data_IF_899273675878
#
_entry.id   IF_899273675878
#
_cell.length_a   1.000
_cell.length_b   1.000
_cell.length_c   1.000
_cell.angle_alpha   90.00
_cell.angle_beta   90.00
_cell.angle_gamma   90.00
#
_symmetry.space_group_name_H-M   'P 1'
#
loop_
_entity.id
_entity.type
_entity.pdbx_description
1 polymer ?
#
# COMPACT_ATOMS: atom_id res chain seq x y z
N UNK A 1 1.28 -20.35 -62.15
CA UNK A 1 1.00 -20.71 -60.83
C UNK A 1 1.35 -19.66 -59.73
N UNK A 2 -0.05 -19.03 -59.20
CA UNK A 2 0.15 -18.27 -58.38
C UNK A 2 1.02 -19.11 -56.90
N UNK A 3 2.27 -18.42 -57.01
CA UNK A 3 3.12 -18.66 -56.13
C UNK A 3 2.44 -18.31 -54.60
N UNK A 4 2.11 -18.75 -53.63
CA UNK A 4 1.82 -18.74 -52.07
C UNK A 4 3.30 -18.15 -51.57
N UNK A 5 3.44 -17.66 -50.60
CA UNK A 5 4.55 -17.32 -49.84
C UNK A 5 4.04 -16.87 -48.69
N UNK A 6 4.39 -17.10 -47.26
CA UNK A 6 3.56 -17.45 -46.12
C UNK A 6 5.12 -16.36 -45.56
N UNK A 7 4.78 -15.15 -44.76
CA UNK A 7 5.87 -14.54 -44.37
C UNK A 7 5.56 -14.03 -42.53
N UNK A 8 6.11 -15.06 -41.98
CA UNK A 8 5.78 -15.08 -40.63
C UNK A 8 7.05 -13.63 -39.39
N UNK A 9 5.96 -12.53 -38.83
CA UNK A 9 7.16 -11.93 -37.67
C UNK A 9 6.48 -12.38 -36.30
N UNK A 10 7.42 -11.79 -35.28
CA UNK A 10 7.57 -11.81 -34.05
C UNK A 10 7.31 -10.45 -33.55
N UNK A 11 6.56 -10.09 -33.11
CA UNK A 11 6.53 -9.08 -32.42
C UNK A 11 6.29 -9.20 -31.08
N UNK A 12 7.04 -7.81 -30.10
CA UNK A 12 6.99 -7.76 -28.44
C UNK A 12 5.86 -7.47 -28.13
N UNK A 13 5.85 -8.06 -26.95
CA UNK A 13 4.22 -7.41 -26.34
C UNK A 13 4.26 -5.78 -25.91
N UNK A 14 3.54 -5.18 -26.13
CA UNK A 14 3.06 -3.46 -25.68
C UNK A 14 3.27 -3.30 -24.25
N UNK A 15 4.06 -2.91 -24.00
CA UNK A 15 4.32 -2.05 -22.60
C UNK A 15 3.99 -0.67 -22.21
N UNK A 16 3.11 -0.63 -23.34
CA UNK A 16 2.78 0.83 -23.20
C UNK A 16 1.09 1.58 -22.60
N UNK A 17 1.14 2.61 -22.35
CA UNK A 17 -0.78 2.79 -22.19
C UNK A 17 -1.28 3.03 -23.33
N UNK A 18 -0.70 3.13 -24.71
CA UNK A 18 -1.19 3.24 -25.84
C UNK A 18 -1.26 2.30 -26.80
N UNK A 19 -2.26 2.26 -27.53
CA UNK A 19 -1.63 1.34 -29.16
C UNK A 19 -0.57 1.66 -30.04
N UNK A 20 -0.13 0.37 -30.18
CA UNK A 20 0.95 1.20 -31.21
C UNK A 20 0.95 -0.14 -32.88
N UNK A 21 1.08 1.20 -33.85
CA UNK A 21 0.79 0.69 -35.46
C UNK A 21 2.21 0.71 -35.91
N UNK A 22 2.28 -0.28 -36.83
CA UNK A 22 3.17 -0.43 -37.78
C UNK A 22 2.59 -0.96 -39.05
N UNK A 23 3.07 -0.85 -40.42
CA UNK A 23 2.87 -0.38 -41.80
C UNK A 23 3.60 -1.24 -42.24
N UNK A 24 3.28 -2.79 -42.92
CA UNK A 24 4.19 -2.98 -44.23
C UNK A 24 3.64 -2.97 -45.11
N UNK A 25 4.63 -2.69 -46.24
CA UNK A 25 4.62 -2.17 -47.22
C UNK A 25 4.90 -2.85 -48.23
N UNK A 26 4.40 -3.67 -49.28
CA UNK A 26 4.38 -4.81 -50.37
C UNK A 26 4.51 -4.10 -51.56
N UNK A 27 5.74 -3.58 -52.01
CA UNK A 27 6.16 -3.02 -53.36
C UNK A 27 6.62 -4.40 -53.84
N UNK A 28 5.77 -4.03 -55.57
CA UNK A 28 6.42 -4.79 -56.57
C UNK A 28 8.28 -4.37 -57.10
N UNK A 29 9.03 -5.33 -57.34
CA UNK A 29 10.35 -5.23 -57.75
C UNK A 29 10.46 -4.54 -59.48
N UNK A 30 9.31 -4.78 -59.74
CA UNK A 30 9.37 -3.92 -61.15
C UNK A 30 8.27 -3.04 -61.22
N UNK A 31 8.94 -1.92 -62.00
CA UNK A 31 7.45 -0.39 -61.65
C UNK A 31 6.64 -0.40 -62.57
N UNK A 32 6.79 -1.24 -63.62
CA UNK A 32 5.55 -1.57 -64.50
C UNK A 32 3.66 -1.97 -63.63
N UNK A 33 4.35 -2.55 -62.47
CA UNK A 33 2.93 -2.97 -61.47
C UNK A 33 2.69 -2.08 -60.86
N UNK A 34 3.53 -0.90 -60.39
CA UNK A 34 3.53 -0.24 -59.26
C UNK A 34 2.09 0.26 -58.70
N UNK A 35 0.83 -0.45 -59.27
CA UNK A 35 -0.67 0.10 -59.07
C UNK A 35 -1.37 -1.39 -58.61
N UNK A 36 -0.13 -2.25 -58.13
CA UNK A 36 -0.18 -3.17 -57.34
C UNK A 36 0.22 -3.20 -55.85
N UNK A 37 0.81 -2.18 -55.23
CA UNK A 37 1.58 -2.12 -54.39
C UNK A 37 0.29 -1.76 -52.90
N UNK A 38 0.73 -2.64 -52.25
CA UNK A 38 -0.31 -2.62 -50.73
C UNK A 38 0.46 -2.67 -49.70
N UNK A 39 -0.68 -2.06 -48.69
CA UNK A 39 -0.27 -1.46 -47.13
C UNK A 39 -0.89 -2.15 -46.64
N UNK A 40 -0.21 -2.83 -45.64
CA UNK A 40 -1.17 -3.35 -44.25
C UNK A 40 -0.79 -2.99 -43.49
N UNK A 41 -1.63 -2.20 -42.27
CA UNK A 41 -1.25 -1.83 -41.16
C UNK A 41 -1.73 -2.82 -39.87
N UNK A 42 -0.92 -3.02 -39.28
CA UNK A 42 -0.80 -4.06 -37.84
C UNK A 42 -0.81 -2.94 -36.45
N UNK A 43 -1.91 -3.28 -35.79
CA UNK A 43 -2.26 -2.68 -34.94
C UNK A 43 -2.31 -3.33 -33.54
N UNK A 44 -1.18 -2.97 -32.80
CA UNK A 44 -1.16 -4.10 -31.56
C UNK A 44 -1.54 -2.88 -30.25
N UNK A 45 -2.88 -4.02 -29.61
CA UNK A 45 -3.83 -2.92 -28.42
C UNK A 45 -2.58 -3.25 -27.57
N UNK A 46 -3.11 -2.58 -26.44
CA UNK A 46 -2.35 -2.22 -24.56
C UNK A 46 -3.15 -3.76 -24.44
N UNK A 47 -1.89 -4.61 -23.12
CA UNK A 47 -2.52 -5.55 -22.14
C UNK A 47 -3.66 -4.91 -21.57
N UNK A 48 -4.40 -5.46 -21.79
CA UNK A 48 -5.55 -6.05 -20.55
C UNK A 48 -5.27 -5.72 -19.23
N UNK A 49 -5.39 -5.06 -18.40
CA UNK A 49 -5.18 -4.76 -16.82
C UNK A 49 -6.37 -5.00 -15.96
N UNK A 50 -6.02 -6.37 -14.69
CA UNK A 50 -6.24 -5.90 -13.62
C UNK A 50 -6.76 -4.90 -12.92
N UNK A 51 -7.68 -4.53 -12.50
CA UNK A 51 -7.38 -3.50 -10.51
C UNK A 51 -6.23 -4.23 -10.14
N UNK A 52 -5.87 -2.81 -9.37
CA UNK A 52 -4.50 -4.04 -8.17
C UNK A 52 -3.37 -3.95 -8.42
N UNK A 53 -2.92 -3.63 -9.90
CA UNK A 53 -1.69 -3.75 -10.57
C UNK A 53 -0.91 -2.27 -9.90
N UNK A 54 -1.33 -1.87 -8.96
CA UNK A 54 -0.35 -0.84 -8.14
C UNK A 54 1.51 -1.29 -7.29
N UNK A 55 2.61 -0.78 -7.41
CA UNK A 55 3.50 -1.00 -6.67
C UNK A 55 3.45 -1.02 -5.64
N UNK A 56 3.56 -2.30 -4.76
CA UNK A 56 3.47 -2.26 -2.89
C UNK A 56 4.18 -1.79 -2.29
N UNK A 57 4.03 -1.48 -1.24
CA UNK A 57 4.89 -0.72 -0.67
C UNK A 57 6.12 -1.63 0.04
N UNK A 58 7.37 -0.99 0.14
CA UNK A 58 8.28 -1.61 -0.08
C UNK A 58 9.31 -2.01 1.54
N UNK A 59 9.22 -3.72 2.13
CA UNK A 59 9.60 -4.07 3.07
C UNK A 59 11.19 -3.94 2.90
N UNK A 60 11.65 -3.68 4.61
CA UNK A 60 12.65 -2.77 5.42
C UNK A 60 13.08 -4.24 6.11
N UNK A 61 14.37 -5.06 5.64
CA UNK A 61 14.63 -6.05 6.34
C UNK A 61 15.05 -5.63 7.87
N UNK A 62 14.74 -6.34 8.98
CA UNK A 62 15.51 -6.12 10.20
C UNK A 62 16.62 -7.38 9.88
N UNK A 63 18.17 -6.22 10.39
CA UNK A 63 19.22 -7.66 10.55
C UNK A 63 19.53 -8.59 11.68
N UNK A 64 18.85 -7.81 12.74
CA UNK A 64 18.47 -8.43 13.85
C UNK A 64 17.44 -8.04 14.76
N UNK A 65 16.89 -8.97 15.86
CA UNK A 65 16.04 -8.54 16.70
C UNK A 65 16.59 -9.04 18.44
N UNK A 66 16.57 -8.07 19.39
CA UNK A 66 16.71 -8.49 20.61
C UNK A 66 15.46 -8.22 21.61
N UNK A 67 15.74 -8.88 22.83
CA UNK A 67 14.52 -8.45 23.70
C UNK A 67 15.47 -7.97 25.16
N UNK A 68 14.53 -7.51 26.29
CA UNK A 68 15.26 -7.08 27.35
C UNK A 68 14.66 -8.46 28.23
N UNK A 69 13.95 -9.29 27.63
CA UNK A 69 13.56 -10.72 28.87
C UNK A 69 12.25 -11.28 27.55
N UNK A 70 12.68 -12.67 28.24
CA UNK A 70 11.96 -13.71 27.63
C UNK A 70 11.48 -14.84 28.19
N UNK A 71 10.33 -15.69 27.57
CA UNK A 71 10.19 -17.11 28.05
C UNK A 71 11.38 -18.19 27.04
N UNK A 72 11.87 -18.92 27.94
CA UNK A 72 13.29 -19.83 27.30
C UNK A 72 12.99 -20.18 25.46
N UNK A 73 13.09 -20.06 24.64
CA UNK A 73 13.16 -20.35 23.55
C UNK A 73 12.17 -19.65 22.44
N UNK A 74 11.69 -18.20 23.31
CA UNK A 74 10.73 -17.33 22.41
C UNK A 74 11.17 -16.02 22.86
N UNK A 75 12.48 -15.94 21.95
CA UNK A 75 13.33 -14.63 21.80
C UNK A 75 12.80 -13.67 20.72
N UNK A 76 13.17 -12.53 20.76
CA UNK A 76 13.28 -11.47 19.71
C UNK A 76 13.68 -11.60 18.44
N UNK A 77 14.13 -12.81 18.02
CA UNK A 77 14.59 -13.24 16.58
C UNK A 77 13.90 -13.93 15.68
N UNK A 78 12.16 -14.59 16.91
CA UNK A 78 11.17 -15.10 16.24
C UNK A 78 10.09 -14.33 15.61
N UNK A 79 10.56 -12.70 15.83
CA UNK A 79 9.68 -11.70 15.33
C UNK A 79 9.99 -11.20 14.16
N UNK A 80 11.09 -11.86 13.34
CA UNK A 80 11.88 -11.27 12.11
C UNK A 80 12.08 -12.61 11.73
N UNK A 81 11.69 -13.64 11.76
CA UNK A 81 12.16 -14.97 11.03
C UNK A 81 11.58 -15.34 10.25
N UNK A 82 10.19 -14.73 9.38
CA UNK A 82 9.31 -15.14 8.65
C UNK A 82 8.20 -16.15 9.01
N UNK A 83 8.13 -16.70 10.14
CA UNK A 83 7.40 -17.69 10.06
C UNK A 83 6.11 -17.50 11.43
N UNK A 84 5.04 -17.73 11.07
CA UNK A 84 4.19 -17.26 11.33
C UNK A 84 3.25 -18.15 12.71
N UNK A 85 4.13 -19.43 12.64
CA UNK A 85 3.85 -20.55 14.09
C UNK A 85 5.05 -20.44 14.96
N UNK A 86 6.25 -19.49 14.97
CA UNK A 86 7.02 -19.50 16.09
C UNK A 86 6.59 -17.79 16.68
N UNK A 87 7.05 -17.42 17.62
CA UNK A 87 6.68 -16.10 18.39
C UNK A 87 8.06 -15.90 19.29
N UNK A 88 7.65 -14.19 19.69
CA UNK A 88 8.29 -14.22 20.82
C UNK A 88 7.40 -14.60 21.92
N UNK A 89 8.02 -14.62 23.15
CA UNK A 89 7.14 -14.40 24.46
C UNK A 89 7.81 -13.76 25.56
N UNK A 90 6.89 -13.33 26.43
CA UNK A 90 7.49 -12.59 27.74
C UNK A 90 6.95 -13.61 28.22
N UNK A 91 8.10 -13.23 29.62
CA UNK A 91 8.12 -14.91 30.61
C UNK A 91 6.63 -15.07 30.99
N UNK A 92 6.69 -16.51 31.36
CA UNK A 92 5.57 -17.12 31.42
C UNK A 92 6.01 -18.32 32.01
N UNK A 93 6.39 -18.43 33.21
CA UNK A 93 6.95 -19.63 33.84
C UNK A 93 5.92 -20.32 34.81
N UNK A 94 5.66 -21.87 34.77
CA UNK A 94 4.85 -22.69 35.62
C UNK A 94 5.43 -22.45 36.57
N UNK A 95 5.12 -22.61 37.93
CA UNK A 95 3.15 -22.45 37.98
C UNK A 95 3.10 -20.45 37.44
N UNK A 96 1.62 -20.48 36.89
CA UNK A 96 0.88 -19.42 36.51
C UNK A 96 1.34 -18.63 37.97
N UNK A 97 1.38 -18.86 38.86
CA UNK A 97 1.48 -18.06 40.15
C UNK A 97 2.48 -17.93 40.94
N UNK A 98 3.60 -17.62 40.28
CA UNK A 98 4.87 -16.57 40.07
C UNK A 98 5.49 -16.18 38.79
N UNK A 99 4.90 -15.13 37.91
CA UNK A 99 4.84 -14.67 36.60
C UNK A 99 5.94 -13.74 36.98
N UNK A 100 6.87 -13.12 36.07
CA UNK A 100 8.06 -12.80 36.01
C UNK A 100 8.21 -11.32 34.97
N UNK A 101 7.18 -11.25 34.12
CA UNK A 101 7.26 -10.21 33.36
C UNK A 101 7.37 -9.10 34.15
N UNK A 102 8.45 -7.99 33.15
CA UNK A 102 8.53 -6.87 34.02
C UNK A 102 8.31 -5.87 32.59
N UNK A 103 7.23 -4.93 33.29
CA UNK A 103 7.05 -3.73 31.98
C UNK A 103 8.11 -2.39 31.97
N UNK A 104 8.55 -1.69 31.27
CA UNK A 104 8.43 -2.37 29.72
C UNK A 104 8.93 -3.49 29.06
N UNK A 105 8.02 -4.25 28.39
CA UNK A 105 8.77 -5.19 27.66
C UNK A 105 9.43 -3.93 26.66
N UNK A 106 10.67 -4.91 25.99
CA UNK A 106 11.59 -4.14 24.69
C UNK A 106 12.16 -5.09 23.75
N UNK A 107 11.31 -4.26 22.69
CA UNK A 107 12.15 -5.57 21.89
C UNK A 107 13.20 -4.15 20.68
N UNK A 108 14.17 -4.67 20.42
CA UNK A 108 15.20 -3.55 19.84
C UNK A 108 15.33 -4.14 18.39
N UNK A 109 15.32 -3.54 17.19
CA UNK A 109 15.64 -3.78 16.00
C UNK A 109 16.78 -3.12 15.32
N UNK A 110 17.65 -3.58 14.57
CA UNK A 110 18.91 -3.13 14.22
C UNK A 110 18.36 -3.09 12.22
N UNK A 111 18.99 -2.01 11.82
CA UNK A 111 19.26 -1.83 10.62
C UNK A 111 20.51 -1.36 9.51
N UNK A 112 20.26 -1.89 7.97
CA UNK A 112 21.90 -1.30 7.56
C UNK A 112 21.84 0.02 7.10
N UNK A 113 20.84 0.88 7.62
CA UNK A 113 20.10 2.12 7.09
C UNK A 113 20.24 2.84 5.85
N UNK A 114 19.97 1.93 4.84
CA UNK A 114 19.84 2.53 3.50
C UNK A 114 18.58 2.41 3.12
N UNK A 115 17.53 2.01 3.73
CA UNK A 115 15.77 2.16 3.31
C UNK A 115 15.74 3.22 4.38
N UNK A 116 14.53 3.76 4.42
CA UNK A 116 13.61 4.36 5.61
C UNK A 116 12.57 3.89 5.71
N UNK A 117 12.00 4.18 6.88
CA UNK A 117 10.51 3.60 7.55
C UNK A 117 9.52 4.59 7.95
N UNK A 118 8.62 4.10 7.44
CA UNK A 118 7.27 5.13 7.54
C UNK A 118 6.22 3.91 8.01
N UNK A 119 5.94 2.84 7.91
CA UNK A 119 5.30 2.29 9.20
C UNK A 119 5.64 0.87 9.82
N UNK A 120 5.02 0.13 10.61
CA UNK A 120 5.45 -1.01 11.41
C UNK A 120 4.04 -1.79 11.40
N UNK A 121 4.15 -3.36 10.79
CA UNK A 121 3.76 -4.12 11.51
C UNK A 121 3.65 -4.95 12.30
N UNK A 122 2.45 -5.49 13.12
CA UNK A 122 2.82 -6.43 14.20
C UNK A 122 1.65 -7.12 14.43
N UNK A 123 2.17 -8.39 14.35
CA UNK A 123 1.48 -9.89 14.16
C UNK A 123 0.98 -10.58 15.24
N UNK A 124 0.22 -10.37 15.91
CA UNK A 124 0.04 -11.38 17.28
C UNK A 124 -1.40 -12.40 17.64
N UNK A 125 -1.17 -13.49 17.54
CA UNK A 125 -2.71 -14.07 18.08
C UNK A 125 -3.77 -13.31 18.69
N UNK A 126 -4.59 -13.81 18.87
CA UNK A 126 -5.86 -13.39 19.89
C UNK A 126 -5.53 -13.84 21.25
N UNK A 127 -5.28 -14.47 21.37
CA UNK A 127 -5.81 -14.74 23.06
C UNK A 127 -4.43 -14.08 23.92
N UNK A 128 -3.94 -14.52 25.03
CA UNK A 128 -2.87 -13.60 25.73
C UNK A 128 -1.69 -13.13 25.16
N UNK A 129 -1.19 -11.92 25.49
CA UNK A 129 0.09 -11.74 25.10
C UNK A 129 -0.06 -10.59 23.75
N UNK A 130 -1.59 -10.12 23.50
CA UNK A 130 -2.02 -9.59 22.33
C UNK A 130 -1.21 -8.05 22.89
N UNK A 131 -0.13 -7.28 22.53
CA UNK A 131 0.24 -5.85 22.50
C UNK A 131 -1.20 -4.79 22.88
N UNK A 132 -0.66 -3.99 23.81
CA UNK A 132 -1.20 -2.79 23.78
C UNK A 132 -0.61 -1.38 24.02
N UNK A 133 -0.88 -0.74 24.87
CA UNK A 133 -0.25 0.25 24.09
C UNK A 133 1.86 0.29 24.29
N UNK A 134 2.15 1.04 23.49
CA UNK A 134 3.81 1.08 23.30
C UNK A 134 3.89 2.59 23.05
N UNK A 135 5.57 2.41 23.60
CA UNK A 135 6.66 3.55 22.52
C UNK A 135 7.10 3.32 21.71
N UNK A 136 7.18 3.83 21.04
CA UNK A 136 8.10 4.03 20.02
C UNK A 136 10.05 4.91 19.96
N UNK A 137 11.15 4.24 19.64
CA UNK A 137 12.19 5.25 19.75
C UNK A 137 12.86 4.67 18.87
N UNK A 138 13.85 5.75 18.22
CA UNK A 138 14.92 4.90 16.71
C UNK A 138 16.19 5.51 16.78
N UNK A 139 17.30 5.32 16.17
CA UNK A 139 18.43 5.72 16.34
C UNK A 139 18.81 5.89 14.93
N UNK A 140 19.32 6.73 14.46
CA UNK A 140 19.76 7.12 12.89
C UNK A 140 21.31 6.70 12.87
N UNK A 141 21.67 6.60 11.94
CA UNK A 141 23.29 5.77 11.56
C UNK A 141 24.39 7.28 12.30
N UNK A 142 24.82 7.01 13.34
CA UNK A 142 25.80 7.37 13.99
C UNK A 142 25.91 8.43 14.73
N UNK A 143 24.49 8.48 15.23
CA UNK A 143 23.51 9.43 16.89
C UNK A 143 23.99 8.45 17.57
N UNK A 144 24.43 8.87 18.78
CA UNK A 144 24.79 8.61 19.85
C UNK A 144 23.05 8.01 20.90
N UNK A 145 22.36 8.84 20.96
CA UNK A 145 21.50 8.55 21.38
C UNK A 145 19.48 8.61 21.03
N UNK A 146 18.68 7.68 21.33
CA UNK A 146 17.65 6.95 20.84
C UNK A 146 16.59 8.96 20.92
N UNK A 147 15.92 8.86 19.60
CA UNK A 147 14.49 9.72 19.45
C UNK A 147 13.51 9.26 20.12
N UNK A 148 12.70 9.70 20.76
CA UNK A 148 11.07 9.06 20.87
C UNK A 148 10.39 9.24 20.18
N UNK A 149 9.22 8.86 19.30
CA UNK A 149 8.77 9.00 18.61
C UNK A 149 7.58 9.29 19.06
N UNK A 150 7.02 9.22 20.33
CA UNK A 150 5.87 10.04 20.81
C UNK A 150 6.28 10.23 22.38
N UNK A 151 5.46 10.86 22.92
CA UNK A 151 5.58 11.19 24.52
C UNK A 151 4.79 10.34 25.28
N UNK A 152 5.18 10.73 27.07
CA UNK A 152 4.73 9.70 28.20
C UNK A 152 3.21 9.49 27.94
N UNK A 153 2.68 10.40 27.54
CA UNK A 153 1.27 10.38 27.61
C UNK A 153 0.32 9.99 26.82
N UNK A 154 0.86 10.64 25.36
CA UNK A 154 0.10 9.63 23.87
C UNK A 154 0.72 8.25 23.76
N UNK A 155 1.44 7.46 24.35
CA UNK A 155 1.60 5.90 23.61
C UNK A 155 1.37 6.19 22.32
N UNK A 156 1.97 5.42 21.25
CA UNK A 156 0.45 4.11 20.48
C UNK A 156 -0.41 2.80 21.12
N UNK A 157 -1.14 2.91 20.44
CA UNK A 157 -1.99 2.13 20.93
C UNK A 157 -2.80 0.65 20.28
N UNK A 158 -2.24 0.18 20.34
CA UNK A 158 -3.35 -1.21 20.00
C UNK A 158 -4.07 -1.94 20.33
N UNK A 159 -4.79 -0.99 21.30
CA UNK A 159 -5.48 -1.85 21.94
C UNK A 159 -5.86 -3.14 22.71
N UNK A 160 -4.91 -3.71 22.40
CA UNK A 160 -4.68 -5.76 22.72
C UNK A 160 -5.63 -5.89 21.70
N UNK A 161 -6.46 -5.48 20.87
CA UNK A 161 -6.91 -6.19 19.63
C UNK A 161 -6.74 -7.63 19.26
N UNK A 162 -5.08 -7.69 18.87
CA UNK A 162 -4.55 -9.28 18.51
C UNK A 162 -4.71 -9.25 16.63
N UNK A 163 -4.12 -10.07 16.16
CA UNK A 163 -4.00 -10.04 14.70
C UNK A 163 -2.89 -9.22 13.88
N UNK A 164 -2.98 -8.94 12.96
CA UNK A 164 -1.99 -7.68 12.18
C UNK A 164 -2.59 -6.50 12.56
N UNK A 165 -1.82 -5.67 12.96
CA UNK A 165 -2.21 -4.30 13.56
C UNK A 165 -0.89 -3.40 12.79
N UNK A 166 -1.34 -1.72 12.15
CA UNK A 166 -0.25 -1.48 11.61
C UNK A 166 -0.18 -0.01 12.25
N UNK A 167 1.39 0.36 12.92
CA UNK A 167 1.37 1.76 13.31
C UNK A 167 2.06 2.72 12.30
N UNK A 168 1.32 3.75 12.06
CA UNK A 168 1.56 4.72 11.32
C UNK A 168 2.81 5.42 12.26
N UNK A 169 4.05 5.59 11.90
CA UNK A 169 4.79 6.49 12.40
C UNK A 169 4.50 8.57 11.99
N UNK A 170 4.70 9.28 12.95
CA UNK A 170 4.59 10.37 12.69
C UNK A 170 5.55 10.71 11.94
N UNK A 171 6.12 10.35 11.35
CA UNK A 171 7.13 11.08 10.33
C UNK A 171 7.83 9.90 9.69
N UNK A 172 8.39 9.71 8.41
CA UNK A 172 9.31 8.89 7.93
C UNK A 172 10.88 9.02 8.54
N UNK A 173 11.20 7.77 9.10
CA UNK A 173 12.47 7.37 9.33
C UNK A 173 13.99 7.50 8.64
N UNK A 174 14.50 8.10 8.91
CA UNK A 174 15.97 8.21 7.56
C UNK A 174 17.01 7.58 8.27
N UNK A 175 17.91 7.24 7.55
CA UNK A 175 19.09 6.40 8.03
C UNK A 175 18.81 5.23 9.11
N UNK A 176 17.82 5.10 9.81
CA UNK A 176 17.45 3.99 10.91
C UNK A 176 18.66 2.87 11.56
N UNK A 177 19.34 3.15 12.44
CA UNK A 177 20.32 1.92 12.55
C UNK A 177 19.83 1.19 13.59
N UNK A 178 19.38 1.66 14.56
CA UNK A 178 18.51 0.65 15.57
C UNK A 178 17.16 1.58 15.72
N UNK A 179 15.95 0.50 16.44
CA UNK A 179 14.86 1.08 16.52
C UNK A 179 13.90 0.08 17.84
N UNK A 180 13.32 0.72 18.59
CA UNK A 180 12.97 -0.30 20.11
C UNK A 180 11.52 -0.09 20.10
N UNK A 181 10.65 -1.30 20.62
CA UNK A 181 9.56 -1.30 20.63
C UNK A 181 8.97 -1.54 22.08
N UNK A 182 9.18 -0.38 23.14
CA UNK A 182 9.03 -0.61 24.56
C UNK A 182 7.48 -0.73 24.98
N UNK A 183 6.71 -1.89 24.94
CA UNK A 183 5.54 -2.57 24.72
C UNK A 183 5.12 -1.57 26.56
N UNK A 184 4.42 -1.30 27.20
CA UNK A 184 4.03 -1.30 28.21
C UNK A 184 2.94 -1.71 29.02
N UNK A 185 1.85 -2.40 28.55
CA UNK A 185 0.80 -3.34 28.45
C UNK A 185 0.64 -4.09 27.29
N UNK A 186 -0.41 -5.54 27.60
CA UNK A 186 -0.78 -6.56 27.01
C UNK A 186 -2.21 -7.23 27.28
N UNK A 187 -2.34 -8.40 26.54
CA UNK A 187 -3.39 -8.94 27.44
C UNK A 187 -3.05 -10.38 28.24
N UNK A 188 -3.99 -10.47 28.99
CA UNK A 188 -3.53 -11.80 29.77
C UNK A 188 -3.71 -11.26 31.06
N UNK A 189 -4.34 -12.08 31.78
CA UNK A 189 -3.71 -12.21 33.61
C UNK A 189 -2.85 -13.04 34.15
N UNK A 190 -1.64 -12.42 34.63
CA UNK A 190 -0.47 -13.21 35.10
C UNK A 190 -0.25 -12.46 36.20
N UNK A 191 -1.01 -11.97 37.06
CA UNK A 191 -0.96 -11.37 38.43
C UNK A 191 0.04 -10.03 38.43
N UNK A 192 0.63 -9.48 37.54
CA UNK A 192 1.40 -8.40 37.06
C UNK A 192 0.60 -7.66 36.41
N UNK A 193 0.86 -6.32 36.85
CA UNK A 193 0.44 -5.03 36.36
C UNK A 193 0.96 -5.13 34.83
N UNK A 194 0.00 -5.28 33.64
CA UNK A 194 0.56 -4.95 32.35
C UNK A 194 0.16 -6.54 31.36
N UNK A 195 0.25 -7.99 31.83
CA UNK A 195 -0.03 -8.65 31.44
C UNK A 195 1.22 -9.33 30.59
N UNK A 196 0.76 -10.04 29.13
CA UNK A 196 1.91 -10.91 28.72
C UNK A 196 2.01 -9.37 27.19
N UNK A 197 2.79 -10.14 26.37
CA UNK A 197 3.22 -9.82 25.04
C UNK A 197 3.81 -10.57 24.58
N UNK A 198 2.99 -11.46 23.64
CA UNK A 198 3.16 -12.34 22.47
C UNK A 198 3.00 -12.10 21.25
N UNK A 199 4.33 -11.87 20.45
CA UNK A 199 4.76 -11.65 18.73
C UNK A 199 5.11 -12.40 18.23
N UNK A 200 4.23 -12.81 16.68
CA UNK A 200 4.39 -13.39 15.91
C UNK A 200 5.59 -12.70 15.00
N UNK A 201 5.46 -11.84 14.41
CA UNK A 201 6.01 -11.36 13.48
C UNK A 201 6.07 -9.72 13.35
N UNK A 202 7.14 -8.76 13.35
CA UNK A 202 7.33 -7.43 12.94
C UNK A 202 7.45 -7.11 11.78
N UNK A 203 7.40 -6.39 11.26
CA UNK A 203 7.81 -6.51 10.15
C UNK A 203 7.81 -4.66 9.72
N UNK A 204 8.74 -4.05 8.51
CA UNK A 204 9.12 -2.70 8.48
C UNK A 204 9.02 -2.09 7.02
N UNK A 205 8.27 -1.15 6.78
CA UNK A 205 8.05 -0.33 5.85
C UNK A 205 8.18 0.66 5.51
N UNK A 206 8.78 0.77 4.01
CA UNK A 206 8.84 2.17 3.22
C UNK A 206 7.26 2.40 2.63
N UNK A 207 6.49 3.15 2.69
CA UNK A 207 5.71 3.66 1.69
C UNK A 207 5.84 4.16 0.78
N UNK A 208 5.62 3.58 -0.57
CA UNK A 208 5.68 4.56 -1.65
C UNK A 208 4.48 5.76 -2.49
N UNK A 209 3.71 5.47 -0.99
CA UNK A 209 1.85 6.48 -1.14
C UNK A 209 2.30 7.78 -2.01
N UNK A 210 3.39 8.03 -1.71
CA UNK A 210 4.36 9.80 -1.70
C UNK A 210 4.55 9.48 -3.41
N UNK A 211 5.51 8.75 -3.40
CA UNK A 211 5.90 8.68 -4.76
C UNK A 211 4.74 8.35 -5.80
N UNK A 212 3.96 7.90 -5.08
CA UNK A 212 2.58 7.36 -6.28
C UNK A 212 1.97 9.11 -6.34
N UNK A 213 1.49 9.62 -5.25
CA UNK A 213 1.03 11.16 -5.12
C UNK A 213 2.01 12.04 -6.40
N UNK A 214 3.09 12.22 -6.30
CA UNK A 214 3.63 13.14 -6.99
C UNK A 214 3.68 12.33 -8.65
N UNK A 215 3.36 11.07 -8.85
CA UNK A 215 3.26 10.24 -10.14
C UNK A 215 1.92 10.83 -10.66
N UNK A 216 0.93 10.85 -9.99
CA UNK A 216 -0.08 11.50 -10.01
C UNK A 216 -0.47 12.63 -10.68
N UNK A 217 -0.07 13.48 -9.78
CA UNK A 217 0.07 15.05 -9.92
C UNK A 217 0.96 15.43 -10.80
N UNK A 218 2.10 14.79 -11.18
CA UNK A 218 2.28 14.91 -13.09
C UNK A 218 1.38 15.17 -13.92
N UNK A 219 0.43 14.06 -13.67
CA UNK A 219 -0.64 13.48 -14.56
C UNK A 219 -1.92 14.35 -14.61
N UNK A 220 -2.35 14.51 -13.51
CA UNK A 220 -3.95 14.80 -13.15
C UNK A 220 -3.72 15.97 -12.50
N UNK A 221 -4.59 16.94 -12.50
CA UNK A 221 -4.44 18.32 -11.99
C UNK A 221 -4.52 18.11 -10.16
N UNK A 222 -5.36 17.39 -9.68
CA UNK A 222 -4.99 16.71 -8.49
C UNK A 222 -5.41 15.27 -8.09
N UNK A 223 -5.06 14.60 -6.79
CA UNK A 223 -5.26 13.36 -6.23
C UNK A 223 -6.83 12.48 -6.87
N UNK A 224 -7.65 13.42 -7.24
CA UNK A 224 -8.46 12.39 -7.35
C UNK A 224 -8.69 12.11 -8.78
N UNK A 225 -7.90 12.13 -9.74
CA UNK A 225 -7.41 12.24 -11.28
C UNK A 225 -8.86 11.99 -12.31
N UNK A 226 -9.98 12.89 -11.81
CA UNK A 226 -10.84 13.24 -12.71
C UNK A 226 -10.63 14.03 -13.77
N UNK A 227 -9.53 14.81 -14.11
CA UNK A 227 -9.12 15.73 -14.75
C UNK A 227 -7.66 15.80 -14.97
N UNK A 228 -7.15 15.76 -16.23
CA UNK A 228 -5.89 16.02 -16.73
C UNK A 228 -5.12 17.37 -16.72
N UNK A 229 -4.21 17.46 -16.23
CA UNK A 229 -2.99 18.98 -16.82
C UNK A 229 -3.47 19.30 -18.19
N UNK A 230 -3.90 20.59 -18.43
CA UNK A 230 -3.35 21.14 -19.22
C UNK A 230 -2.10 20.87 -20.03
N UNK A 231 -0.83 20.90 -19.64
CA UNK A 231 0.29 20.61 -19.91
C UNK A 231 0.89 18.49 -20.04
N UNK A 232 -0.36 18.24 -20.15
CA UNK A 232 0.28 16.59 -20.37
C UNK A 232 0.58 16.35 -21.46
N UNK A 233 1.69 15.28 -21.05
CA UNK A 233 1.57 14.57 -22.35
C UNK A 233 1.93 13.14 -22.30
N UNK A 234 2.24 12.73 -23.49
CA UNK A 234 2.35 11.07 -23.87
C UNK A 234 3.86 10.51 -22.63
N UNK A 235 4.48 11.41 -22.63
CA UNK A 235 5.38 11.05 -21.92
C UNK A 235 5.47 10.58 -20.18
N UNK A 236 4.51 11.75 -20.01
CA UNK A 236 4.27 11.46 -18.46
C UNK A 236 2.82 10.83 -18.27
N UNK A 237 2.02 10.42 -19.07
CA UNK A 237 1.18 9.10 -19.03
C UNK A 237 2.08 7.52 -19.21
N UNK A 238 2.62 7.55 -19.87
CA UNK A 238 4.10 6.91 -19.99
C UNK A 238 4.89 6.48 -19.05
N UNK A 239 5.27 7.48 -18.32
CA UNK A 239 5.83 7.38 -16.94
C UNK A 239 5.24 6.82 -15.84
N UNK A 240 3.55 7.19 -15.64
CA UNK A 240 2.47 6.95 -14.83
C UNK A 240 2.55 5.61 -14.76
N UNK A 241 2.08 4.79 -16.44
CA UNK A 241 1.52 3.27 -16.31
C UNK A 241 2.86 2.69 -16.15
N UNK A 242 4.29 3.12 -15.17
CA UNK A 242 5.43 2.30 -14.65
C UNK A 242 5.07 2.25 -13.62
N UNK A 243 4.34 2.97 -12.70
CA UNK A 243 4.26 2.77 -11.54
C UNK A 243 2.27 2.75 -11.14
N UNK A 244 1.78 3.10 -12.00
CA UNK A 244 0.33 2.73 -11.61
C UNK A 244 -0.41 2.19 -13.29
N UNK A 245 -0.09 1.03 -13.59
CA UNK A 245 -0.68 0.49 -15.28
C UNK A 245 -2.08 0.96 -15.66
N UNK A 246 -2.94 0.78 -14.42
CA UNK A 246 -4.43 0.63 -14.62
C UNK A 246 -4.52 1.98 -14.38
N UNK A 247 -4.53 3.15 -13.64
CA UNK A 247 -4.49 4.24 -13.58
C UNK A 247 -4.15 5.08 -15.01
N UNK A 248 -2.92 4.40 -15.40
CA UNK A 248 -2.68 5.21 -17.01
C UNK A 248 -3.21 5.23 -17.89
N UNK A 249 -3.63 3.63 -18.07
CA UNK A 249 -4.62 2.88 -19.50
C UNK A 249 -5.59 2.95 -19.05
N UNK A 250 -6.57 3.04 -17.99
CA UNK A 250 -8.14 3.04 -18.08
C UNK A 250 -8.87 4.55 -17.26
N UNK A 251 -7.97 5.52 -16.98
CA UNK A 251 -8.26 6.59 -16.71
C UNK A 251 -7.27 7.83 -17.71
N UNK A 252 -6.15 7.83 -17.22
CA UNK A 252 -5.65 9.12 -18.05
C UNK A 252 -5.50 8.55 -19.82
N UNK A 253 -5.39 7.81 -20.27
CA UNK A 253 -5.53 7.58 -21.70
C UNK A 253 -7.26 8.32 -22.31
N UNK A 254 -7.91 7.71 -21.88
CA UNK A 254 -9.59 7.68 -21.88
C UNK A 254 -9.45 9.25 -22.11
N UNK A 255 -8.94 10.08 -20.62
CA UNK A 255 -9.01 11.29 -20.61
C UNK A 255 -8.48 12.04 -21.74
N UNK A 256 -7.28 12.02 -21.96
CA UNK A 256 -6.41 12.34 -22.84
C UNK A 256 -6.95 12.50 -24.39
N UNK A 257 -7.93 11.23 -24.60
CA UNK A 257 -8.49 10.81 -26.01
C UNK A 257 -10.25 11.15 -26.01
N UNK A 258 -10.40 12.22 -24.88
CA UNK A 258 -11.80 12.34 -24.70
C UNK A 258 -13.03 11.49 -25.10
N UNK A 259 -12.84 10.05 -24.81
CA UNK A 259 -13.64 9.21 -25.20
C UNK A 259 -14.86 8.64 -23.91
N UNK A 260 -14.47 9.34 -22.61
CA UNK A 260 -15.17 9.62 -21.73
C UNK A 260 -16.82 10.45 -22.39
N UNK A 261 -17.69 10.07 -22.94
CA UNK A 261 -18.88 10.92 -22.83
C UNK A 261 -19.35 11.89 -21.54
N UNK A 262 -19.98 12.64 -21.98
CA UNK A 262 -21.28 13.35 -20.92
C UNK A 262 -21.58 12.44 -20.33
N UNK A 263 -22.15 11.60 -20.64
CA UNK A 263 -22.88 10.54 -19.39
C UNK A 263 -21.79 9.68 -18.50
N UNK A 264 -21.32 9.15 -19.10
CA UNK A 264 -20.50 8.61 -18.50
C UNK A 264 -19.38 9.44 -17.94
N UNK A 265 -19.30 10.60 -17.65
CA UNK A 265 -18.44 11.55 -17.04
C UNK A 265 -19.14 11.84 -15.78
N UNK A 266 -20.34 11.79 -16.21
CA UNK A 266 -21.07 12.40 -14.87
C UNK A 266 -21.72 10.93 -13.96
N UNK A 267 -20.78 10.06 -14.12
CA UNK A 267 -20.71 9.21 -13.16
C UNK A 267 -19.46 8.94 -12.15
N UNK A 268 -18.46 9.39 -12.85
CA UNK A 268 -16.77 9.09 -12.67
C UNK A 268 -16.83 9.96 -11.77
N UNK A 269 -17.12 11.26 -12.09
CA UNK A 269 -16.91 12.79 -11.63
C UNK A 269 -17.66 13.36 -10.96
N UNK A 270 -18.08 13.34 -9.78
CA UNK A 270 -19.35 14.55 -9.18
C UNK A 270 -18.98 14.95 -7.80
N UNK A 271 -19.36 16.11 -7.78
CA UNK A 271 -19.18 17.07 -6.71
C UNK A 271 -20.62 16.61 -5.57
N UNK A 272 -20.23 15.78 -4.08
CA UNK A 272 -21.42 15.67 -3.51
C UNK A 272 -21.17 16.49 -2.53
N UNK A 273 -22.40 17.64 -1.91
CA UNK A 273 -22.33 17.88 -0.96
C UNK A 273 -22.29 17.43 0.50
N UNK A 274 -21.65 17.46 1.27
CA UNK A 274 -22.33 17.05 2.54
C UNK A 274 -23.93 16.85 2.80
N UNK A 275 -24.23 15.94 3.44
CA UNK A 275 -25.69 16.21 3.99
C UNK A 275 -25.91 17.88 4.75
N UNK A 276 -26.95 18.23 4.20
CA UNK A 276 -27.40 18.90 5.20
C UNK A 276 -27.43 19.46 6.52
N UNK A 277 -27.16 19.44 7.89
CA UNK A 277 -26.62 19.71 8.88
C UNK A 277 -28.23 18.60 9.44
N UNK A 278 -27.75 17.68 9.98
CA UNK A 278 -28.70 16.37 10.20
C UNK A 278 -29.45 17.00 11.66
N UNK A 279 -30.03 18.40 11.83
CA UNK A 279 -30.64 18.70 12.99
C UNK A 279 -32.26 18.98 12.00
N UNK A 280 -32.19 18.53 10.57
CA UNK A 280 -33.29 19.09 9.73
C UNK A 280 -34.02 17.61 10.15
N UNK A 281 -33.57 16.61 10.69
CA UNK A 281 -34.82 15.73 11.12
C UNK A 281 -36.03 15.79 12.17
N UNK A 282 -35.34 16.80 12.83
CA UNK A 282 -36.30 17.84 13.92
C UNK A 282 -37.54 17.91 13.48
N UNK A 283 -37.17 18.57 12.13
CA UNK A 283 -38.16 19.74 11.28
C UNK A 283 -39.29 18.44 10.66
N UNK A 284 -38.43 17.30 9.75
CA UNK A 284 -39.16 16.38 9.13
C UNK A 284 -39.61 15.26 9.72
N UNK A 285 -39.73 15.06 10.79
CA UNK A 285 -40.00 14.04 12.02
C UNK A 285 -39.66 12.36 11.41
N UNK A 286 -38.26 12.63 10.68
CA UNK A 286 -37.43 11.54 10.60
C UNK A 286 -36.05 11.06 11.57
N UNK A 287 -36.12 9.89 11.22
CA UNK A 287 -34.53 9.48 12.02
C UNK A 287 -33.31 10.25 11.82
N UNK A 288 -32.78 10.65 12.44
CA UNK A 288 -31.48 11.00 12.35
C UNK A 288 -30.46 10.08 11.71
N UNK A 289 -29.94 10.47 10.32
CA UNK A 289 -28.57 9.90 9.78
C UNK A 289 -27.57 10.21 10.45
N UNK A 290 -26.67 9.29 10.74
CA UNK A 290 -25.67 9.80 11.52
C UNK A 290 -24.87 10.58 10.96
N UNK A 291 -23.49 11.81 11.31
CA UNK A 291 -22.92 13.10 10.26
C UNK A 291 -22.08 11.79 9.29
N UNK A 292 -21.70 10.51 9.41
CA UNK A 292 -21.13 9.54 8.73
C UNK A 292 -21.62 9.37 7.64
N UNK A 293 -22.61 8.90 7.68
CA UNK A 293 -23.75 8.65 6.51
C UNK A 293 -24.00 9.66 5.45
N UNK A 294 -23.16 10.21 4.52
CA UNK A 294 -23.33 10.42 3.41
C UNK A 294 -22.65 9.56 2.17
N UNK A 295 -24.06 9.26 1.90
CA UNK A 295 -23.89 7.44 0.63
C UNK A 295 -23.44 8.43 -0.57
N UNK A 296 -22.41 7.74 -1.09
CA UNK A 296 -22.35 8.21 -2.32
C UNK A 296 -23.02 8.22 -3.60
N UNK A 297 -23.80 6.29 -3.20
CA UNK A 297 -24.70 6.23 -4.39
C UNK A 297 -24.28 4.95 -5.05
N UNK A 298 -22.18 4.54 -4.30
CA UNK A 298 -22.19 3.46 -4.88
C UNK A 298 -21.73 2.58 -4.07
N UNK A 299 -22.68 1.42 -4.92
CA UNK A 299 -22.66 0.18 -4.54
C UNK A 299 -21.67 -1.05 -5.04
N UNK A 300 -21.25 -1.89 -4.15
CA UNK A 300 -20.28 -2.99 -5.09
C UNK A 300 -20.14 -3.97 -4.32
N UNK A 301 -19.77 -5.05 -5.11
CA UNK A 301 -20.48 -6.44 -4.30
C UNK A 301 -18.92 -7.14 -3.32
N UNK A 302 -19.59 -7.96 -2.16
CA UNK A 302 -18.47 -8.39 -1.79
C UNK A 302 -17.56 -9.01 -2.51
N UNK A 303 -15.88 -8.62 -2.68
CA UNK A 303 -14.94 -9.33 -3.44
C UNK A 303 -14.68 -8.20 -4.83
N UNK A 304 -15.33 -7.41 -4.90
CA UNK A 304 -15.11 -6.50 -5.97
C UNK A 304 -14.01 -5.30 -5.68
N UNK A 305 -13.05 -5.26 -6.79
CA UNK A 305 -12.26 -4.42 -6.28
C UNK A 305 -12.72 -2.77 -6.54
N UNK A 306 -12.47 -1.73 -5.49
CA UNK A 306 -12.94 -0.22 -5.81
C UNK A 306 -11.50 0.42 -5.93
N UNK A 307 -11.30 1.78 -7.21
CA UNK A 307 -10.27 2.97 -6.40
C UNK A 307 -10.73 3.64 -5.74
N UNK A 308 -10.62 3.94 -4.80
CA UNK A 308 -10.57 5.30 -4.27
C UNK A 308 -10.03 6.43 -3.93
#
# INVERSE_FOLDING_TARGET
>A
AFADRTYSYKVQANTQPFERNATIAIDPVDPQYAEIAAVCTVTQQTKTLEPGANIDDERVEALSATDNQRHEGNGADKTIDGDMQTNYHSPWEAPIDNPTTTFPVELEYTFDGTKAIDYIRIYSGTGNGRPGKLDISYKAQGAADYVALNDAEHPFDLQQKGGEQTVYLPSRLENVASLKLSFRDGAGDNKVSGGFISIYEVEFYLSKKDLLNEAMLRVFTDLSCSKLREDVSRESITALYQQLPYLAQEVAVPLQNGTYDSFEYEFRAQSYAPYSNNEINLRLLTKMYSRMDNPTGIEVAAGDEILV
#
